data_IF_526226541507
#
_entry.id   IF_526226541507
#
_cell.length_a   1.000
_cell.length_b   1.000
_cell.length_c   1.000
_cell.angle_alpha   90.00
_cell.angle_beta   90.00
_cell.angle_gamma   90.00
#
_symmetry.space_group_name_H-M   'P 1'
#
loop_
_entity.id
_entity.type
_entity.pdbx_description
1 polymer ?
#
# COMPACT_ATOMS: atom_id res chain seq x y z
N UNK A 1 -32.88 9.88 6.59
CA UNK A 1 -32.96 8.69 6.69
C UNK A 1 -32.09 8.03 7.80
N UNK A 2 -32.36 7.28 8.56
CA UNK A 2 -31.97 7.16 9.79
C UNK A 2 -30.61 6.19 10.31
N UNK A 3 -29.81 6.52 10.37
CA UNK A 3 -28.74 6.64 11.15
C UNK A 3 -28.68 5.39 12.01
N UNK A 4 -28.75 3.98 11.76
CA UNK A 4 -28.83 3.13 12.84
C UNK A 4 -27.98 2.71 13.67
N UNK A 5 -27.64 3.40 14.55
CA UNK A 5 -26.57 3.41 16.05
C UNK A 5 -26.72 1.50 16.24
N UNK A 6 -25.66 0.83 15.97
CA UNK A 6 -25.20 -0.40 16.06
C UNK A 6 -24.87 -0.73 17.36
N UNK A 7 -25.39 -1.22 18.09
CA UNK A 7 -25.25 -0.78 19.95
C UNK A 7 -23.89 -2.12 19.81
N UNK A 8 -22.65 -1.47 20.37
CA UNK A 8 -22.10 -2.53 21.14
C UNK A 8 -22.03 -3.81 21.71
N UNK A 9 -21.62 -5.05 21.30
CA UNK A 9 -21.86 -6.68 21.78
C UNK A 9 -19.99 -6.04 22.45
N UNK A 10 -20.35 -5.30 23.74
CA UNK A 10 -19.49 -6.15 24.62
C UNK A 10 -19.59 -7.17 24.93
N UNK A 11 -19.00 -8.29 24.79
CA UNK A 11 -18.67 -9.24 25.71
C UNK A 11 -18.09 -9.23 27.21
N UNK A 12 -19.26 -9.70 27.85
CA UNK A 12 -18.97 -9.40 29.62
C UNK A 12 -17.86 -10.33 29.41
N UNK A 13 -16.38 -9.67 29.86
CA UNK A 13 -15.56 -10.83 30.79
C UNK A 13 -15.38 -10.28 32.06
N UNK A 14 -16.03 -11.10 32.83
CA UNK A 14 -15.91 -11.11 34.57
C UNK A 14 -14.82 -11.50 35.09
N UNK A 15 -13.43 -10.64 35.39
CA UNK A 15 -12.62 -11.34 36.03
C UNK A 15 -11.35 -10.69 35.80
N UNK A 16 -10.84 -9.72 35.06
CA UNK A 16 -9.80 -9.51 34.88
C UNK A 16 -9.78 -7.80 34.89
N UNK A 17 -8.52 -7.66 35.82
CA UNK A 17 -8.49 -5.92 35.98
C UNK A 17 -7.71 -5.79 34.02
N UNK A 18 -8.91 -4.61 33.63
CA UNK A 18 -8.92 -4.54 32.31
C UNK A 18 -7.72 -3.12 32.69
N UNK A 19 -6.31 -3.36 31.87
CA UNK A 19 -5.35 -2.66 32.23
C UNK A 19 -5.20 -2.06 30.94
N UNK A 20 -5.47 -0.36 31.44
CA UNK A 20 -6.14 1.21 30.57
C UNK A 20 -4.85 1.06 29.03
N UNK A 21 -4.04 0.50 29.54
CA UNK A 21 -2.79 -0.06 28.53
C UNK A 21 -3.66 -1.19 27.27
N UNK A 22 -3.56 -0.45 26.07
CA UNK A 22 -3.84 -1.46 25.11
C UNK A 22 -2.90 -1.93 24.04
N UNK A 23 -2.45 -3.21 24.62
CA UNK A 23 -1.09 -4.54 24.00
C UNK A 23 -1.23 -4.38 22.86
N UNK A 24 -1.95 -4.58 21.70
CA UNK A 24 -2.72 -4.84 20.83
C UNK A 24 -2.57 -6.55 20.62
N UNK A 25 -2.62 -7.25 19.53
CA UNK A 25 -2.93 -8.49 19.86
C UNK A 25 -1.96 -9.32 19.58
N UNK A 26 -1.57 -10.39 20.24
CA UNK A 26 -0.04 -11.60 19.47
C UNK A 26 -1.60 -12.83 18.78
N UNK A 27 -0.51 -13.54 18.19
CA UNK A 27 -0.79 -14.25 17.40
C UNK A 27 -2.25 -15.34 17.68
N UNK A 28 -2.22 -15.55 18.93
CA UNK A 28 -2.88 -17.02 19.85
C UNK A 28 -4.45 -15.78 20.16
N UNK A 29 -4.41 -14.58 20.04
CA UNK A 29 -5.68 -13.58 19.98
C UNK A 29 -6.50 -14.00 19.08
N UNK A 30 -5.83 -14.16 17.83
CA UNK A 30 -6.95 -14.30 16.48
C UNK A 30 -7.58 -15.58 16.28
N UNK A 31 -8.86 -14.97 15.69
CA UNK A 31 -10.14 -16.11 15.31
C UNK A 31 -10.29 -15.99 13.68
N UNK A 32 -10.32 -17.09 12.74
CA UNK A 32 -10.64 -16.89 11.68
C UNK A 32 -12.51 -16.79 11.93
N UNK A 33 -13.17 -15.31 10.73
CA UNK A 33 -13.96 -15.04 10.98
C UNK A 33 -13.92 -13.82 11.62
N UNK A 34 -12.93 -13.90 12.79
CA UNK A 34 -13.01 -12.54 13.81
C UNK A 34 -13.09 -10.85 13.32
N UNK A 35 -14.17 -9.94 13.77
CA UNK A 35 -14.00 -8.74 12.56
C UNK A 35 -13.68 -7.76 13.80
N UNK A 36 -13.07 -7.06 13.18
CA UNK A 36 -11.94 -5.67 13.98
C UNK A 36 -13.08 -4.50 13.38
N UNK A 37 -13.28 -3.41 14.04
CA UNK A 37 -13.11 -2.01 13.66
C UNK A 37 -12.32 -1.48 13.85
N UNK A 38 -11.18 -0.50 13.52
CA UNK A 38 -10.38 0.04 14.00
C UNK A 38 -10.93 1.09 14.40
N UNK A 39 -10.04 1.86 15.07
CA UNK A 39 -10.27 2.98 15.98
C UNK A 39 -9.65 4.22 14.67
N UNK A 40 -9.78 5.25 15.69
CA UNK A 40 -9.35 6.55 14.71
C UNK A 40 -10.00 6.85 13.16
N UNK A 41 -10.81 7.14 13.20
CA UNK A 41 -11.37 7.40 11.59
C UNK A 41 -10.91 8.83 11.33
N UNK A 42 -10.32 9.03 9.87
CA UNK A 42 -9.42 9.66 9.91
C UNK A 42 -10.27 10.85 8.51
N UNK A 43 -10.12 11.61 9.02
CA UNK A 43 -10.43 12.95 7.83
C UNK A 43 -9.36 13.52 7.23
N UNK A 44 -9.35 13.18 5.58
CA UNK A 44 -8.11 13.42 4.90
C UNK A 44 -8.48 15.21 4.17
N UNK A 45 -7.49 15.99 4.00
CA UNK A 45 -7.18 17.35 3.84
C UNK A 45 -6.06 17.53 3.34
N UNK A 46 -6.51 19.32 2.67
CA UNK A 46 -5.02 19.33 1.75
C UNK A 46 -3.76 19.48 2.50
N UNK A 47 -4.04 19.65 3.44
CA UNK A 47 -2.69 19.48 4.23
C UNK A 47 -2.00 18.08 4.56
N UNK A 48 -2.80 17.08 4.39
CA UNK A 48 -2.15 15.41 4.41
C UNK A 48 -1.11 15.54 2.71
N UNK A 49 -2.28 16.15 1.81
CA UNK A 49 -1.97 16.41 0.58
C UNK A 49 -0.72 16.73 0.32
N UNK A 50 -0.24 18.01 0.45
CA UNK A 50 0.71 19.06 0.86
C UNK A 50 2.11 18.59 1.56
N UNK A 51 1.89 17.49 2.27
CA UNK A 51 2.80 17.15 3.44
C UNK A 51 3.20 15.89 2.99
N UNK A 52 2.31 14.69 1.94
CA UNK A 52 2.69 14.05 1.23
C UNK A 52 3.42 13.89 0.03
N UNK A 53 3.50 14.89 -0.77
CA UNK A 53 4.21 15.71 -1.76
C UNK A 53 5.58 15.74 -1.03
N UNK A 54 5.25 16.55 0.14
CA UNK A 54 6.82 16.91 0.47
C UNK A 54 7.95 16.30 1.03
N UNK A 55 7.22 15.02 1.25
CA UNK A 55 7.90 13.73 1.94
C UNK A 55 8.49 12.55 0.72
N UNK A 56 7.67 12.84 -0.06
CA UNK A 56 8.15 12.15 -1.29
C UNK A 56 7.87 12.42 -2.97
N UNK A 57 8.10 13.67 -3.17
CA UNK A 57 8.30 14.66 -4.70
C UNK A 57 7.36 14.39 -5.29
N UNK A 58 5.72 13.87 -4.87
CA UNK A 58 5.18 12.99 -5.97
C UNK A 58 4.77 14.19 -7.10
N UNK A 59 4.86 13.60 -8.17
CA UNK A 59 4.67 14.67 -9.33
C UNK A 59 3.43 14.37 -10.31
N UNK A 60 2.83 13.49 -9.69
CA UNK A 60 1.19 12.91 -10.42
C UNK A 60 0.26 13.49 -11.00
N UNK A 61 0.17 14.10 -12.14
CA UNK A 61 -0.51 14.46 -12.98
C UNK A 61 -1.88 15.22 -12.28
N UNK A 62 -3.08 13.81 -11.76
CA UNK A 62 -4.08 14.61 -10.89
C UNK A 62 -3.84 14.84 -9.83
N UNK A 63 -3.11 14.80 -8.92
CA UNK A 63 -2.37 15.19 -7.26
C UNK A 63 -2.06 17.02 -7.28
N UNK A 64 -0.98 16.63 -8.22
CA UNK A 64 -0.78 17.94 -8.12
C UNK A 64 -0.97 19.52 -8.70
N UNK A 65 -1.70 19.14 -9.69
CA UNK A 65 -2.14 21.11 -9.85
C UNK A 65 -3.97 20.83 -10.13
N UNK A 66 -4.65 21.79 -9.43
CA UNK A 66 -6.44 21.57 -9.60
C UNK A 66 -6.44 21.67 -11.06
N UNK A 67 -5.39 22.95 -11.65
CA UNK A 67 -5.68 23.42 -13.54
C UNK A 67 -5.77 22.26 -13.93
N UNK A 68 -5.26 20.57 -13.56
CA UNK A 68 -4.76 19.51 -14.66
C UNK A 68 -5.88 18.91 -14.56
N UNK A 69 -5.86 18.67 -13.33
CA UNK A 69 -7.21 17.43 -12.59
C UNK A 69 -8.83 18.06 -13.80
N UNK A 70 -9.10 19.93 -13.67
CA UNK A 70 -10.26 20.01 -13.92
C UNK A 70 -10.02 20.26 -15.85
N UNK A 71 -9.02 20.06 -15.93
CA UNK A 71 -8.74 20.22 -18.03
C UNK A 71 -8.60 18.69 -18.00
N UNK A 72 -8.09 17.67 -17.19
CA UNK A 72 -8.74 16.42 -17.45
C UNK A 72 -10.06 15.60 -17.46
N UNK A 73 -11.11 16.99 -16.67
CA UNK A 73 -11.99 16.80 -17.05
C UNK A 73 -12.50 16.59 -15.55
N UNK A 74 -11.37 15.87 -14.13
CA UNK A 74 -12.29 16.14 -13.07
C UNK A 74 -12.53 17.38 -12.36
N UNK A 75 -14.07 17.10 -11.67
CA UNK A 75 -14.82 18.23 -10.86
C UNK A 75 -13.59 18.45 -9.38
N UNK A 76 -12.80 17.92 -9.52
CA UNK A 76 -11.53 18.33 -7.85
C UNK A 76 -10.65 17.17 -8.06
N UNK A 77 -9.67 17.97 -7.60
CA UNK A 77 -8.35 16.48 -7.50
C UNK A 77 -8.51 15.95 -6.80
N UNK A 78 -8.55 14.48 -6.87
CA UNK A 78 -8.29 13.47 -6.23
C UNK A 78 -6.93 13.64 -5.08
N UNK A 79 -6.96 12.65 -3.78
CA UNK A 79 -5.82 12.54 -2.72
C UNK A 79 -5.23 11.38 -4.06
N UNK A 80 -3.75 11.30 -3.53
CA UNK A 80 -2.54 10.13 -3.89
C UNK A 80 -3.46 8.83 -3.52
N UNK A 81 -3.60 7.64 -4.51
CA UNK A 81 -3.59 6.63 -3.92
C UNK A 81 -3.08 5.99 -2.58
N UNK A 82 -1.66 5.96 -3.05
CA UNK A 82 -0.52 5.73 -1.82
C UNK A 82 -0.87 6.28 -0.33
N UNK A 83 -1.05 7.56 -0.10
CA UNK A 83 -1.70 8.36 0.97
C UNK A 83 -2.79 8.01 1.04
N UNK A 84 -3.76 7.50 0.43
CA UNK A 84 -5.03 6.84 0.55
C UNK A 84 -4.86 5.49 1.55
N UNK A 85 -3.49 4.94 0.53
CA UNK A 85 -3.26 3.28 1.17
C UNK A 85 -2.46 3.41 2.48
N UNK A 86 -1.72 3.71 2.18
CA UNK A 86 -0.84 4.32 3.95
C UNK A 86 -1.39 4.71 5.20
N UNK A 87 -2.89 5.64 4.74
CA UNK A 87 -3.79 6.19 6.02
C UNK A 87 -4.55 4.92 6.36
N UNK A 88 -5.12 4.35 5.27
CA UNK A 88 -5.95 3.31 5.65
C UNK A 88 -5.15 2.23 6.05
N UNK A 89 -4.08 1.86 5.64
CA UNK A 89 -3.17 0.40 6.54
C UNK A 89 -2.84 1.01 7.63
N UNK A 90 -2.37 2.70 8.09
CA UNK A 90 -2.10 2.88 9.53
C UNK A 90 -3.13 2.26 10.30
N UNK A 91 -4.60 2.70 9.86
CA UNK A 91 -5.46 2.41 11.04
C UNK A 91 -5.85 1.07 11.51
N UNK A 92 -5.34 0.39 11.15
CA UNK A 92 -4.94 -1.38 10.81
C UNK A 92 -4.42 -2.06 12.19
N UNK A 93 -3.12 -1.02 11.76
CA UNK A 93 -1.63 -1.21 12.93
C UNK A 93 -1.94 -1.35 14.78
N UNK A 94 -2.50 -0.93 15.24
CA UNK A 94 -2.56 -1.05 16.36
C UNK A 94 -3.34 -2.57 16.85
N UNK A 95 -4.25 -2.80 15.77
CA UNK A 95 -4.91 -4.07 15.87
C UNK A 95 -4.15 -5.68 15.48
N UNK A 96 -4.16 -5.03 14.40
CA UNK A 96 -3.19 -6.45 13.07
C UNK A 96 -2.04 -6.68 13.85
N UNK A 97 -1.14 -5.72 13.56
CA UNK A 97 0.57 -5.43 13.61
C UNK A 97 1.13 -4.73 14.77
N UNK A 98 1.32 -4.51 15.81
CA UNK A 98 1.63 -3.82 16.77
C UNK A 98 2.49 -4.84 17.20
N UNK A 99 2.22 -6.05 17.04
CA UNK A 99 3.45 -7.26 18.28
C UNK A 99 3.84 -7.70 16.66
N UNK A 100 3.62 -7.59 15.64
CA UNK A 100 4.11 -8.26 14.13
C UNK A 100 5.81 -7.69 13.98
N UNK A 101 6.55 -9.13 13.99
CA UNK A 101 7.74 -9.20 13.33
C UNK A 101 8.26 -8.52 11.56
N UNK A 102 6.72 -8.94 11.10
CA UNK A 102 6.99 -8.43 9.55
C UNK A 102 5.81 -8.69 9.20
N UNK A 103 5.56 -7.70 7.62
CA UNK A 103 4.28 -7.74 6.89
C UNK A 103 5.00 -9.03 5.57
N UNK A 104 4.73 -10.01 5.62
CA UNK A 104 4.66 -10.83 4.43
C UNK A 104 4.45 -10.67 3.15
N UNK A 105 3.39 -9.92 2.60
CA UNK A 105 3.22 -9.76 1.49
C UNK A 105 1.86 -9.04 1.53
N UNK A 106 1.34 -8.60 0.39
CA UNK A 106 -0.67 -7.87 -0.21
C UNK A 106 -0.96 -8.81 -1.28
N UNK A 107 -1.96 -9.31 -1.11
CA UNK A 107 -2.88 -9.86 -2.18
C UNK A 107 -4.10 -8.50 -2.88
N UNK A 108 -4.78 -8.63 -3.32
CA UNK A 108 -6.11 -8.35 -4.25
C UNK A 108 -5.82 -7.00 -3.41
N UNK A 109 -5.50 -5.15 -3.21
CA UNK A 109 -5.23 -4.26 -2.74
C UNK A 109 -6.13 -3.66 -4.10
N UNK A 110 -7.34 -3.53 -4.34
CA UNK A 110 -8.36 -2.95 -5.12
C UNK A 110 -8.73 -1.53 -4.63
N UNK A 111 -7.88 -0.53 -5.33
CA UNK A 111 -8.55 1.07 -5.13
C UNK A 111 -10.20 1.10 -5.99
N UNK A 112 -11.11 1.23 -5.02
CA UNK A 112 -12.64 1.14 -5.39
C UNK A 112 -13.25 2.44 -6.14
N UNK A 113 -12.51 3.20 -5.41
CA UNK A 113 -12.91 4.56 -5.38
C UNK A 113 -11.93 6.13 -4.96
N UNK A 114 -12.29 6.81 -6.38
CA UNK A 114 -11.04 8.38 -5.60
C UNK A 114 -11.59 8.79 -4.27
N UNK A 115 -10.68 9.49 -3.39
CA UNK A 115 -10.74 9.75 -2.06
C UNK A 115 -10.30 11.88 -2.42
N UNK A 116 -11.24 12.22 -1.56
CA UNK A 116 -11.21 13.48 -1.75
C UNK A 116 -10.81 14.48 -0.47
N UNK A 117 -10.04 15.70 -0.38
CA UNK A 117 -9.94 16.48 0.77
C UNK A 117 -11.63 16.74 1.40
N UNK A 118 -11.53 16.66 2.81
CA UNK A 118 -12.57 16.32 3.01
C UNK A 118 -13.72 15.19 3.52
N UNK A 119 -12.94 13.87 2.72
CA UNK A 119 -13.22 12.32 2.94
C UNK A 119 -12.87 12.08 4.16
N UNK A 120 -13.52 10.74 5.44
CA UNK A 120 -13.40 10.30 6.35
C UNK A 120 -13.40 8.80 5.96
N UNK A 121 -11.66 8.43 6.41
CA UNK A 121 -11.80 6.69 6.19
C UNK A 121 -11.81 6.55 7.46
N UNK A 122 -13.13 5.43 7.77
CA UNK A 122 -12.81 4.33 8.50
C UNK A 122 -12.19 2.81 8.01
N UNK A 123 -11.74 1.97 8.72
CA UNK A 123 -11.51 0.63 8.17
C UNK A 123 -11.51 -0.29 9.33
N UNK A 124 -12.42 -1.06 8.90
CA UNK A 124 -12.48 -2.77 8.98
C UNK A 124 -11.63 -3.57 8.37
N UNK A 125 -11.41 -4.71 9.24
CA UNK A 125 -11.02 -5.91 9.34
C UNK A 125 -11.54 -7.49 9.59
N UNK A 126 -11.58 -8.33 8.66
CA UNK A 126 -11.60 -9.39 8.91
C UNK A 126 -10.56 -10.68 9.03
N UNK A 127 -10.05 -11.03 9.70
CA UNK A 127 -9.34 -12.30 9.59
C UNK A 127 -9.92 -13.68 8.92
N UNK A 128 -8.85 -14.27 8.06
CA UNK A 128 -8.88 -14.91 6.62
C UNK A 128 -8.50 -16.08 6.89
N UNK A 129 -7.60 -16.19 7.79
CA UNK A 129 -6.67 -17.10 7.75
C UNK A 129 -5.65 -17.56 9.06
N UNK A 130 -5.10 -18.13 9.38
CA UNK A 130 -4.08 -18.55 10.37
C UNK A 130 -3.52 -19.47 10.40
N UNK A 131 -1.99 -19.38 10.53
CA UNK A 131 -1.03 -20.42 10.43
C UNK A 131 0.38 -20.41 11.53
N UNK A 132 0.29 -21.31 12.36
CA UNK A 132 1.20 -21.37 13.27
C UNK A 132 2.61 -21.71 12.67
N UNK A 133 4.01 -21.19 13.00
CA UNK A 133 4.97 -20.99 12.63
C UNK A 133 5.33 -22.44 13.44
N UNK A 134 6.31 -23.34 12.55
CA UNK A 134 6.88 -24.53 13.09
C UNK A 134 7.69 -23.96 14.41
N UNK A 135 8.22 -23.17 14.58
CA UNK A 135 9.30 -22.71 16.00
C UNK A 135 8.49 -22.71 16.91
N UNK A 136 6.83 -22.30 16.77
CA UNK A 136 5.67 -22.60 18.18
C UNK A 136 5.87 -20.98 18.64
N UNK A 137 7.02 -19.95 18.19
CA UNK A 137 6.93 -18.24 18.74
C UNK A 137 6.27 -17.54 17.86
N UNK A 138 5.81 -18.03 16.96
CA UNK A 138 4.68 -16.92 16.21
C UNK A 138 3.94 -17.35 14.85
N UNK A 139 3.05 -16.55 14.35
CA UNK A 139 2.49 -17.59 13.50
C UNK A 139 1.93 -16.57 12.29
N UNK A 140 1.46 -17.25 10.93
CA UNK A 140 0.62 -15.97 10.22
C UNK A 140 -0.47 -15.45 10.12
N UNK A 141 -0.72 -14.56 10.13
CA UNK A 141 -2.12 -13.78 9.93
C UNK A 141 -2.59 -13.27 9.04
N UNK A 142 -3.47 -14.54 7.92
CA UNK A 142 -4.06 -13.52 7.25
C UNK A 142 -5.44 -12.69 7.08
N UNK A 143 -5.55 -11.32 6.81
CA UNK A 143 -6.76 -10.30 7.26
C UNK A 143 -7.17 -9.72 5.70
N UNK A 144 -7.95 -9.54 5.45
CA UNK A 144 -8.96 -8.84 4.60
C UNK A 144 -9.64 -7.58 5.28
N UNK A 145 -8.69 -6.37 4.53
CA UNK A 145 -9.51 -4.87 4.90
C UNK A 145 -10.08 -4.21 4.25
N UNK A 146 -11.12 -3.37 4.58
CA UNK A 146 -12.26 -3.00 3.76
C UNK A 146 -12.47 -1.05 4.42
N UNK A 147 -11.86 -0.03 3.96
CA UNK A 147 -12.01 1.11 4.15
C UNK A 147 -13.32 1.71 3.03
N UNK A 148 -13.55 2.43 4.41
CA UNK A 148 -14.95 2.92 3.36
C UNK A 148 -15.07 4.96 3.97
N UNK A 149 -15.63 5.53 3.05
CA UNK A 149 -15.76 7.03 3.46
C UNK A 149 -17.15 6.87 4.63
N UNK A 150 -16.90 8.21 4.74
CA UNK A 150 -18.18 9.06 5.45
C UNK A 150 -19.66 8.82 4.90
N UNK A 151 -19.82 8.26 3.45
CA UNK A 151 -21.00 7.89 3.21
C UNK A 151 -21.06 6.34 2.83
N UNK A 152 -19.92 5.64 3.72
CA UNK A 152 -20.44 4.13 3.49
C UNK A 152 -19.97 3.94 1.77
N UNK A 153 -19.38 3.93 1.32
CA UNK A 153 -19.20 3.75 -0.13
C UNK A 153 -17.50 3.35 -0.03
N UNK A 154 -17.04 2.13 -0.31
CA UNK A 154 -15.62 1.24 -0.24
C UNK A 154 -14.97 2.27 -1.49
N UNK A 155 -13.63 2.88 -0.80
CA UNK A 155 -12.45 3.51 -1.43
C UNK A 155 -11.26 2.56 -1.35
N UNK A 156 -11.02 1.41 -1.01
CA UNK A 156 -10.30 0.62 -0.75
C UNK A 156 -10.21 -0.93 -0.24
N UNK A 157 -9.95 -1.44 -1.02
CA UNK A 157 -9.85 -3.04 0.21
C UNK A 157 -8.57 -3.67 -0.41
N UNK A 158 -8.36 -4.73 0.43
CA UNK A 158 -7.08 -5.32 0.36
C UNK A 158 -6.73 -6.77 1.19
N UNK A 159 -6.24 -7.78 0.79
CA UNK A 159 -5.80 -9.33 1.79
C UNK A 159 -3.93 -8.56 2.41
N UNK A 160 -3.50 -9.07 3.25
CA UNK A 160 -2.26 -8.87 3.57
C UNK A 160 -2.03 -9.75 4.81
N UNK A 161 -0.99 -10.51 4.61
CA UNK A 161 -0.74 -11.31 5.51
C UNK A 161 0.36 -10.77 6.49
N UNK A 162 0.65 -11.15 8.12
CA UNK A 162 1.88 -10.55 8.87
C UNK A 162 1.79 -11.90 9.81
N UNK A 163 3.52 -11.51 10.08
CA UNK A 163 3.94 -12.56 10.83
C UNK A 163 3.67 -11.96 12.39
N UNK A 164 3.30 -12.81 13.18
CA UNK A 164 2.83 -12.17 14.51
C UNK A 164 3.39 -12.49 15.68
N UNK A 165 3.89 -12.58 16.74
CA UNK A 165 4.69 -13.27 17.63
C UNK A 165 3.69 -13.45 18.79
N UNK A 166 4.06 -14.74 19.29
CA UNK A 166 3.07 -15.33 20.41
C UNK A 166 3.54 -14.79 21.64
N UNK A 167 2.49 -14.35 22.50
CA UNK A 167 2.49 -14.15 23.65
C UNK A 167 3.23 -15.21 24.61
N UNK A 168 2.21 -16.47 24.68
CA UNK A 168 2.80 -17.38 25.39
C UNK A 168 3.23 -18.60 24.03
N UNK A 169 4.37 -18.93 23.91
CA UNK A 169 4.48 -20.27 23.07
C UNK A 169 4.14 -21.59 23.44
N UNK A 170 3.58 -21.88 24.50
CA UNK A 170 2.52 -22.91 25.00
C UNK A 170 1.24 -22.47 24.82
N UNK A 171 0.52 -21.64 23.99
CA UNK A 171 -0.71 -21.46 23.97
C UNK A 171 -1.54 -22.03 23.10
N UNK A 172 -2.39 -22.73 22.99
CA UNK A 172 -3.05 -23.76 21.94
C UNK A 172 -3.60 -22.63 20.65
N UNK A 173 -3.02 -23.16 19.68
CA UNK A 173 -3.83 -22.27 18.00
C UNK A 173 -4.74 -23.24 17.92
N UNK A 174 -5.76 -22.65 16.62
CA UNK A 174 -7.02 -23.32 16.08
C UNK A 174 -6.17 -24.13 14.63
N UNK A 175 -7.01 -24.64 13.75
CA UNK A 175 -6.22 -25.23 12.67
C UNK A 175 -5.86 -24.17 11.90
N UNK A 176 -4.90 -24.71 10.92
CA UNK A 176 -4.05 -24.10 9.93
C UNK A 176 -5.22 -23.63 9.02
N UNK A 177 -5.59 -22.43 8.72
CA UNK A 177 -6.21 -22.06 7.76
C UNK A 177 -5.70 -21.02 6.72
N UNK A 178 -4.98 -21.53 5.50
CA UNK A 178 -4.42 -20.29 4.25
C UNK A 178 -5.25 -20.08 3.19
N UNK A 179 -5.68 -18.53 3.20
CA UNK A 179 -6.84 -18.79 2.03
C UNK A 179 -6.05 -18.45 0.52
N UNK A 180 -6.76 -18.69 0.23
CA UNK A 180 -6.87 -18.78 -1.71
C UNK A 180 -6.57 -17.23 -2.16
N UNK A 181 -5.38 -16.88 -2.65
CA UNK A 181 -5.60 -15.50 -2.82
C UNK A 181 -5.81 -15.19 -4.61
N UNK A 182 -6.08 -13.86 -5.62
CA UNK A 182 -5.67 -14.07 -6.45
C UNK A 182 -4.01 -13.55 -6.92
N UNK A 183 -3.80 -14.26 -7.74
CA UNK A 183 -2.35 -13.65 -8.13
C UNK A 183 -2.36 -12.35 -8.74
N UNK A 184 -3.62 -11.99 -9.43
CA UNK A 184 -3.48 -10.56 -10.29
C UNK A 184 -4.88 -10.51 -9.64
N UNK A 185 -5.40 -8.89 -9.70
CA UNK A 185 -6.88 -8.44 -9.83
C UNK A 185 -7.68 -8.44 -11.00
N UNK A 186 -8.31 -9.08 -11.44
CA UNK A 186 -8.94 -9.79 -12.88
C UNK A 186 -9.89 -8.29 -13.23
N UNK A 187 -9.38 -7.43 -14.92
CA UNK A 187 -9.58 -6.47 -15.15
C UNK A 187 -11.16 -5.87 -14.41
N UNK A 188 -12.35 -7.01 -14.65
CA UNK A 188 -13.44 -6.53 -14.24
C UNK A 188 -13.55 -6.10 -12.96
N UNK A 189 -12.48 -6.33 -11.71
CA UNK A 189 -12.26 -5.95 -10.53
C UNK A 189 -11.55 -4.44 -10.71
N UNK A 190 -11.23 -3.66 -11.27
CA UNK A 190 -10.44 -2.94 -11.35
C UNK A 190 -11.66 -1.91 -11.40
N UNK A 191 -11.84 -1.22 -10.87
CA UNK A 191 -12.35 0.18 -10.54
C UNK A 191 -11.69 1.19 -11.28
N UNK A 192 -11.92 1.52 -12.95
CA UNK A 192 -12.08 2.69 -13.79
C UNK A 192 -13.37 3.54 -13.74
N UNK A 193 -12.95 4.91 -13.20
CA UNK A 193 -13.63 5.76 -13.33
C UNK A 193 -14.04 6.00 -14.47
N UNK A 194 -15.25 7.45 -14.73
CA UNK A 194 -15.68 7.71 -16.06
C UNK A 194 -14.70 8.68 -16.35
N UNK A 195 -13.74 8.25 -17.45
CA UNK A 195 -12.62 9.25 -17.68
C UNK A 195 -13.16 9.09 -19.20
N UNK A 196 -13.10 10.57 -19.44
CA UNK A 196 -13.72 11.03 -20.86
C UNK A 196 -12.83 11.22 -21.90
N UNK A 197 -13.07 11.90 -23.11
CA UNK A 197 -11.70 11.91 -24.42
C UNK A 197 -10.94 13.04 -23.23
N UNK A 198 -11.01 13.72 -22.45
CA UNK A 198 -10.06 15.13 -21.84
C UNK A 198 -8.91 14.75 -21.36
N UNK A 199 -8.73 13.43 -21.45
CA UNK A 199 -7.60 13.16 -21.01
C UNK A 199 -6.53 12.34 -21.62
N UNK A 200 -6.99 12.61 -22.66
CA UNK A 200 -5.52 12.64 -23.71
C UNK A 200 -4.84 13.92 -23.97
N UNK A 201 -5.40 14.74 -23.24
CA UNK A 201 -4.89 16.27 -23.29
C UNK A 201 -3.05 16.14 -21.84
N UNK A 202 -3.24 15.04 -21.54
CA UNK A 202 -1.92 14.80 -20.70
C UNK A 202 -0.96 14.84 -20.64
N UNK A 203 -0.09 14.94 -22.42
CA UNK A 203 0.60 15.14 -22.73
C UNK A 203 1.40 16.76 -22.71
N UNK A 204 0.71 17.47 -22.74
CA UNK A 204 0.55 18.85 -22.56
C UNK A 204 0.84 19.53 -20.94
N UNK A 205 0.46 18.65 -20.37
CA UNK A 205 0.89 18.96 -18.88
C UNK A 205 2.25 17.93 -18.23
N UNK A 206 2.18 16.55 -18.94
CA UNK A 206 3.59 16.41 -18.64
C UNK A 206 4.90 16.61 -19.31
N UNK A 207 4.91 16.87 -20.50
CA UNK A 207 5.74 17.12 -21.60
C UNK A 207 5.98 16.20 -22.22
N UNK A 208 5.70 15.03 -22.17
CA UNK A 208 5.86 13.61 -22.59
C UNK A 208 4.27 13.26 -23.14
N UNK A 209 4.99 12.52 -24.46
CA UNK A 209 3.75 12.10 -25.53
C UNK A 209 3.70 10.55 -25.52
N UNK A 210 4.65 9.77 -24.58
CA UNK A 210 4.26 8.48 -24.42
C UNK A 210 2.84 8.15 -23.85
N UNK A 211 1.91 7.68 -24.69
CA UNK A 211 0.87 6.60 -24.28
C UNK A 211 0.60 5.11 -23.83
N UNK A 212 -0.24 4.64 -23.30
CA UNK A 212 -0.38 3.27 -23.02
C UNK A 212 -0.02 2.92 -24.33
N UNK A 213 -0.28 2.84 -25.58
CA UNK A 213 -0.18 2.36 -27.02
C UNK A 213 1.61 2.03 -26.79
N UNK A 214 2.80 2.97 -26.59
CA UNK A 214 3.89 2.97 -26.63
C UNK A 214 4.88 2.39 -25.96
N UNK A 215 4.37 2.01 -24.50
CA UNK A 215 4.51 0.70 -23.67
C UNK A 215 4.59 -0.89 -24.14
N UNK A 216 5.41 -1.85 -24.85
CA UNK A 216 5.69 -2.55 -24.91
C UNK A 216 5.79 -3.94 -23.53
N UNK A 217 5.11 -5.17 -23.19
CA UNK A 217 5.35 -5.93 -22.51
C UNK A 217 6.78 -6.52 -22.75
N UNK A 218 7.32 -6.28 -21.49
CA UNK A 218 8.72 -7.07 -21.21
C UNK A 218 9.67 -5.42 -21.36
N UNK A 219 9.31 -4.81 -21.66
CA UNK A 219 10.06 -3.40 -21.64
C UNK A 219 10.31 -2.93 -20.18
N UNK A 220 11.54 -2.57 -20.02
CA UNK A 220 12.27 -1.96 -18.63
C UNK A 220 12.47 -0.53 -18.44
N UNK A 221 12.02 0.04 -17.87
CA UNK A 221 12.27 1.63 -17.34
C UNK A 221 13.07 1.68 -16.17
N UNK A 222 14.53 1.93 -16.68
CA UNK A 222 15.38 2.73 -15.62
C UNK A 222 15.04 3.90 -14.77
N UNK A 223 14.30 4.25 -13.89
CA UNK A 223 14.37 5.71 -13.25
C UNK A 223 15.27 6.23 -13.29
N UNK A 224 15.49 7.44 -13.55
CA UNK A 224 17.00 8.07 -13.09
C UNK A 224 16.99 8.96 -12.03
N UNK A 225 15.83 9.01 -11.22
CA UNK A 225 16.38 9.55 -9.82
C UNK A 225 16.81 8.72 -8.48
N UNK A 226 16.78 8.80 -7.81
CA UNK A 226 17.03 8.61 -6.19
C UNK A 226 16.81 9.55 -5.37
N UNK A 227 17.03 9.11 -4.30
CA UNK A 227 16.18 9.91 -2.92
C UNK A 227 16.64 8.58 -1.46
N UNK A 228 17.74 9.72 -0.89
CA UNK A 228 17.95 9.15 0.56
C UNK A 228 17.04 9.62 1.28
N UNK A 229 16.56 8.56 2.03
CA UNK A 229 15.81 8.60 3.39
C UNK A 229 16.47 9.27 4.44
N UNK A 230 15.90 9.96 5.22
CA UNK A 230 16.22 11.09 6.44
C UNK A 230 15.33 10.09 7.42
N UNK A 231 15.64 10.06 8.66
CA UNK A 231 15.09 9.85 9.94
C UNK A 231 13.97 10.50 10.35
N UNK A 232 13.93 12.03 9.92
CA UNK A 232 12.92 13.09 10.21
C UNK A 232 11.31 12.18 8.69
N UNK A 233 12.19 12.42 7.93
CA UNK A 233 11.08 12.05 6.27
C UNK A 233 9.83 11.03 7.08
N UNK A 234 10.96 9.63 7.06
CA UNK A 234 10.15 8.36 7.48
C UNK A 234 9.07 8.31 8.62
N UNK A 235 9.86 8.93 9.35
CA UNK A 235 9.03 9.17 10.69
C UNK A 235 7.50 10.28 10.88
N UNK A 236 7.80 11.12 10.16
CA UNK A 236 6.98 11.80 9.57
C UNK A 236 5.80 11.45 8.93
N UNK A 237 6.08 10.37 7.84
CA UNK A 237 5.24 9.73 6.84
C UNK A 237 4.48 8.89 7.82
N UNK A 238 5.30 8.42 8.65
CA UNK A 238 4.40 7.23 9.44
C UNK A 238 3.28 8.01 10.49
N UNK A 239 3.76 9.17 10.84
CA UNK A 239 2.74 9.79 11.60
C UNK A 239 1.74 10.14 11.24
N UNK A 240 1.66 10.88 9.72
CA UNK A 240 0.86 11.78 9.10
C UNK A 240 -0.15 10.07 8.54
N UNK A 241 0.20 8.96 8.92
CA UNK A 241 -0.55 7.76 8.63
C UNK A 241 -1.55 7.53 10.16
N UNK A 242 -1.19 7.86 10.73
CA UNK A 242 -1.38 7.45 12.23
C UNK A 242 -1.07 6.40 12.44
N UNK A 243 0.33 5.12 12.20
CA UNK A 243 1.07 4.34 11.91
C UNK A 243 1.49 4.24 13.39
N UNK A 244 1.18 3.24 14.41
CA UNK A 244 1.65 3.37 15.77
C UNK A 244 3.08 2.47 15.99
N UNK A 245 3.23 1.57 14.95
CA UNK A 245 4.45 0.24 14.77
C UNK A 245 6.11 0.76 15.25
N UNK A 246 6.03 0.34 16.42
CA UNK A 246 6.83 1.26 17.25
C UNK A 246 8.56 0.92 16.83
N UNK A 247 8.33 0.03 15.57
CA UNK A 247 10.03 -0.16 15.16
C UNK A 247 10.24 1.47 14.42
N UNK A 248 9.17 1.62 14.12
CA UNK A 248 9.68 3.14 13.01
C UNK A 248 10.12 4.37 13.89
N UNK A 249 9.43 4.39 14.92
CA UNK A 249 9.81 5.42 16.25
C UNK A 249 10.95 5.42 17.54
N UNK A 250 11.08 4.12 17.84
CA UNK A 250 11.37 3.81 19.44
C UNK A 250 13.21 3.38 18.91
N UNK A 251 14.07 4.42 18.24
CA UNK A 251 15.81 4.04 18.29
C UNK A 251 16.22 3.95 19.70
N UNK A 252 15.64 3.75 20.57
CA UNK A 252 16.48 3.23 21.56
C UNK A 252 15.78 1.77 22.27
N UNK A 253 14.65 1.58 22.31
CA UNK A 253 14.26 0.04 22.45
C UNK A 253 15.06 -0.63 20.96
N UNK A 254 14.87 -0.21 19.90
CA UNK A 254 15.61 -0.84 18.03
C UNK A 254 16.94 -1.43 18.93
N UNK A 255 17.81 0.16 19.16
CA UNK A 255 19.26 -0.16 19.66
C UNK A 255 19.45 -1.10 20.54
N UNK A 256 18.33 -1.42 21.80
CA UNK A 256 18.72 -2.36 22.70
C UNK A 256 18.85 -3.81 21.77
N UNK A 257 18.24 -4.30 20.82
CA UNK A 257 18.00 -5.65 19.99
C UNK A 257 19.67 -5.34 18.98
N UNK A 258 19.91 -4.37 19.12
CA UNK A 258 21.14 -4.34 18.13
C UNK A 258 20.95 -3.46 16.64
N UNK A 259 19.70 -3.20 16.89
CA UNK A 259 19.13 -2.63 15.33
C UNK A 259 19.26 -1.17 15.76
N UNK A 260 18.34 -0.26 14.87
CA UNK A 260 18.03 0.84 14.62
C UNK A 260 16.77 0.96 14.13
N UNK A 261 16.22 2.05 13.86
CA UNK A 261 14.67 2.48 13.37
C UNK A 261 14.57 2.02 12.07
N UNK A 262 13.75 0.97 11.77
CA UNK A 262 13.44 0.70 10.25
C UNK A 262 12.42 1.87 9.93
N UNK A 263 12.31 1.97 8.82
CA UNK A 263 11.92 2.76 7.53
C UNK A 263 10.36 2.16 7.43
N UNK A 264 9.41 2.40 7.30
CA UNK A 264 7.83 2.18 6.85
C UNK A 264 8.03 1.44 5.77
N UNK A 265 7.92 0.38 4.97
CA UNK A 265 7.53 -0.52 3.97
C UNK A 265 6.94 0.37 3.03
N UNK A 266 5.53 0.57 3.43
CA UNK A 266 4.52 1.58 2.75
C UNK A 266 5.36 3.46 2.19
N UNK A 267 5.52 3.51 3.16
CA UNK A 267 6.91 4.75 2.37
C UNK A 267 7.97 4.64 1.33
N UNK A 268 8.44 3.43 1.43
CA UNK A 268 9.47 2.67 0.43
C UNK A 268 8.62 2.82 -1.01
N UNK A 269 7.21 1.91 -1.06
CA UNK A 269 6.29 2.23 -1.77
C UNK A 269 6.12 2.97 -2.44
N UNK A 270 5.90 4.84 -1.60
CA UNK A 270 5.76 5.55 -2.48
C UNK A 270 7.09 6.38 -3.10
N UNK A 271 7.78 6.29 -1.89
CA UNK A 271 9.06 6.65 -2.73
C UNK A 271 9.56 6.17 -4.25
N UNK A 272 9.68 5.06 -4.29
CA UNK A 272 9.72 4.34 -5.54
C UNK A 272 8.28 4.77 -6.70
N UNK A 273 7.46 4.77 -6.30
CA UNK A 273 5.82 5.44 -7.02
C UNK A 273 6.69 7.07 -7.40
N UNK A 274 6.81 7.94 -7.04
CA UNK A 274 7.18 9.37 -7.12
C UNK A 274 8.77 8.82 -7.94
N UNK A 275 10.09 8.00 -8.13
CA UNK A 275 10.99 8.45 -8.04
C UNK A 275 10.50 7.51 -9.85
N UNK A 276 9.56 6.72 -9.97
CA UNK A 276 8.48 5.95 -11.24
C UNK A 276 7.71 6.77 -12.18
N UNK A 277 7.85 8.48 -11.76
CA UNK A 277 7.29 9.04 -12.29
C UNK A 277 8.04 9.32 -13.66
N UNK A 278 9.28 9.55 -13.66
CA UNK A 278 10.02 10.03 -15.16
C UNK A 278 10.06 8.30 -15.54
N UNK A 279 9.58 8.03 -17.24
CA UNK A 279 9.26 7.05 -17.55
C UNK A 279 7.43 6.60 -17.56
N UNK A 280 6.76 6.81 -16.31
CA UNK A 280 5.58 6.99 -16.53
C UNK A 280 4.55 8.06 -16.11
N UNK A 281 4.92 9.16 -16.53
CA UNK A 281 4.48 10.08 -16.59
C UNK A 281 2.95 10.83 -16.54
N UNK A 282 2.36 9.88 -17.57
CA UNK A 282 1.12 9.95 -18.11
C UNK A 282 -0.04 9.28 -17.46
N UNK A 283 0.92 7.84 -16.34
CA UNK A 283 -0.15 7.11 -15.34
C UNK A 283 -1.09 8.33 -14.27
N UNK A 284 -2.69 7.65 -14.57
CA UNK A 284 -3.02 8.35 -14.17
C UNK A 284 -3.47 8.29 -12.39
N UNK A 285 -3.48 6.76 -12.17
CA UNK A 285 -4.11 6.19 -10.71
C UNK A 285 -3.43 4.84 -10.85
N UNK A 286 -3.16 4.15 -9.72
CA UNK A 286 -2.97 3.16 -9.34
C UNK A 286 -4.07 2.24 -9.26
N UNK A 287 -4.90 1.33 -9.99
CA UNK A 287 -5.79 0.63 -9.68
C UNK A 287 -5.45 -0.63 -9.11
N UNK A 288 -4.55 -1.29 -9.01
CA UNK A 288 -4.72 -2.40 -8.09
C UNK A 288 -3.09 -2.46 -7.41
N UNK A 289 -2.52 -3.26 -6.32
CA UNK A 289 -1.32 -3.63 -6.57
C UNK A 289 -1.90 -5.62 -5.87
N UNK A 290 -1.20 -6.18 -6.96
CA UNK A 290 -1.81 -7.49 -7.15
C UNK A 290 -0.71 -8.11 -6.23
N UNK A 291 0.49 -7.69 -5.83
CA UNK A 291 1.47 -8.34 -4.99
C UNK A 291 2.81 -7.73 -4.38
N UNK A 292 3.32 -7.83 -3.46
CA UNK A 292 4.43 -7.01 -2.57
C UNK A 292 5.13 -7.52 -1.44
N UNK A 293 6.22 -7.13 -1.71
CA UNK A 293 7.23 -7.74 -0.84
C UNK A 293 7.68 -6.46 -0.04
N UNK A 294 8.36 -6.73 0.83
CA UNK A 294 9.44 -5.74 1.53
C UNK A 294 10.78 -6.95 1.71
N UNK A 295 11.26 -6.87 0.90
CA UNK A 295 12.74 -7.60 0.94
C UNK A 295 13.27 -7.73 1.90
N UNK A 296 13.94 -6.35 1.88
CA UNK A 296 15.17 -6.42 3.12
C UNK A 296 14.92 -5.02 3.96
N UNK A 297 14.98 -4.87 4.91
CA UNK A 297 15.04 -3.51 6.32
C UNK A 297 15.42 -2.58 5.14
N UNK A 298 14.79 -1.53 5.36
CA UNK A 298 15.22 -0.14 5.03
C UNK A 298 15.54 0.74 5.89
N UNK A 299 16.32 2.23 6.46
CA UNK A 299 17.01 2.88 7.27
C UNK A 299 17.32 4.44 7.00
N UNK A 300 17.08 5.20 7.55
CA UNK A 300 17.97 6.31 7.58
C UNK A 300 19.04 6.54 7.28
N UNK A 301 19.37 7.17 6.25
CA UNK A 301 20.94 7.16 5.54
C UNK A 301 20.52 5.99 3.99
N UNK A 302 19.55 5.47 4.16
CA UNK A 302 19.47 4.84 2.61
C UNK A 302 19.30 5.36 1.88
N UNK A 303 19.85 4.92 -0.10
CA UNK A 303 19.53 5.88 -0.84
C UNK A 303 18.94 4.99 -1.96
N UNK A 304 17.78 5.09 -1.84
CA UNK A 304 16.73 4.24 -2.99
C UNK A 304 16.68 4.64 -4.13
N UNK A 305 17.07 4.14 -5.38
CA UNK A 305 16.89 3.94 -6.87
C UNK A 305 15.35 2.55 -6.79
N UNK A 306 14.74 2.75 -7.78
CA UNK A 306 14.03 1.81 -8.54
C UNK A 306 13.81 1.79 -10.37
N UNK A 307 13.59 0.80 -10.69
CA UNK A 307 13.66 0.74 -12.26
C UNK A 307 12.00 -0.42 -11.82
N UNK A 308 11.37 -0.02 -12.99
CA UNK A 308 9.98 -0.59 -13.65
C UNK A 308 9.83 -1.73 -15.03
N UNK A 309 9.41 -3.18 -14.60
CA UNK A 309 9.24 -3.70 -16.02
C UNK A 309 7.56 -3.68 -16.13
N UNK A 310 7.59 -3.76 -17.45
CA UNK A 310 5.74 -3.97 -17.65
C UNK A 310 5.74 -5.05 -18.22
N UNK A 311 4.66 -5.66 -17.52
CA UNK A 311 4.53 -6.98 -17.23
C UNK A 311 3.23 -7.57 -18.20
N UNK A 312 2.48 -6.99 -18.32
CA UNK A 312 1.19 -6.79 -19.38
C UNK A 312 0.00 -5.86 -19.68
N UNK A 313 -0.16 -5.94 -21.14
CA UNK A 313 -1.32 -4.52 -21.39
C UNK A 313 -2.55 -5.16 -20.95
N UNK A 314 -3.59 -4.31 -20.09
CA UNK A 314 -5.07 -4.54 -19.33
C UNK A 314 -5.87 -3.77 -20.54
N UNK A 315 -6.76 -4.83 -21.17
CA UNK A 315 -8.09 -4.09 -21.93
C UNK A 315 -8.90 -3.75 -20.56
N UNK A 316 -9.11 -2.38 -20.44
CA UNK A 316 -10.37 -2.07 -19.11
C UNK A 316 -11.97 -2.25 -19.58
N UNK A 317 -11.57 -2.62 -20.99
CA UNK A 317 -13.51 -2.15 -21.77
C UNK A 317 -13.90 -0.88 -21.32
N UNK A 318 -13.05 -0.21 -22.09
CA UNK A 318 -12.97 1.18 -21.36
C UNK A 318 -12.60 2.06 -22.64
N UNK A 319 -13.18 2.92 -23.32
CA UNK A 319 -12.79 3.96 -24.64
C UNK A 319 -11.46 4.27 -24.48
N UNK A 320 -11.12 5.48 -23.22
CA UNK A 320 -10.58 6.29 -23.27
C UNK A 320 -8.85 5.96 -22.85
N UNK A 321 -9.24 4.71 -21.52
CA UNK A 321 -8.04 4.92 -20.72
C UNK A 321 -7.86 2.98 -20.77
N UNK A 322 -6.50 2.32 -20.81
CA UNK A 322 -6.19 1.12 -20.35
C UNK A 322 -5.47 0.90 -19.21
N UNK A 323 -5.30 -0.37 -18.91
CA UNK A 323 -4.19 -0.68 -17.69
C UNK A 323 -2.80 -1.10 -18.40
N UNK A 324 -1.82 -1.05 -17.64
CA UNK A 324 -0.60 -1.68 -17.47
C UNK A 324 -0.24 -2.16 -16.14
N UNK A 325 -0.23 -3.48 -16.12
CA UNK A 325 0.13 -4.32 -15.17
C UNK A 325 1.42 -3.98 -15.22
N UNK A 326 2.71 -3.35 -13.93
CA UNK A 326 3.87 -3.34 -13.72
C UNK A 326 4.07 -3.79 -12.60
N UNK A 327 5.60 -4.14 -12.69
CA UNK A 327 6.55 -4.89 -11.83
C UNK A 327 7.82 -3.58 -11.04
N UNK A 328 7.61 -3.30 -10.30
CA UNK A 328 8.65 -2.07 -9.55
C UNK A 328 9.40 -3.00 -8.62
N UNK A 329 10.97 -2.79 -9.24
CA UNK A 329 12.38 -2.95 -7.69
C UNK A 329 12.55 -2.00 -7.44
N UNK A 330 12.55 -1.69 -6.06
CA UNK A 330 13.42 -0.73 -5.22
C UNK A 330 14.15 -1.82 -4.79
N UNK A 331 16.08 -0.81 -4.82
CA UNK A 331 17.16 -0.95 -4.52
C UNK A 331 17.50 0.19 -3.18
N UNK A 332 18.14 -0.57 -2.12
CA UNK A 332 19.29 0.87 -1.38
C UNK A 332 20.58 0.70 -1.64
N UNK A 333 21.10 2.48 -1.73
CA UNK A 333 22.58 2.10 -1.70
C UNK A 333 23.17 1.81 -3.24
N UNK A 334 22.47 1.36 -3.97
CA UNK A 334 22.45 0.89 -5.36
C UNK A 334 21.92 1.27 -6.82
N UNK A 335 22.50 1.42 -8.09
CA UNK A 335 22.11 1.71 -9.30
C UNK A 335 21.29 0.72 -9.69
N UNK A 336 20.09 1.04 -10.61
CA UNK A 336 18.98 0.67 -11.20
C UNK A 336 19.80 -0.93 -11.38
N UNK A 337 21.41 -1.09 -12.51
CA UNK A 337 21.71 -1.64 -12.77
C UNK A 337 21.91 -2.93 -11.98
N UNK A 338 21.65 -2.84 -10.74
CA UNK A 338 22.16 -3.97 -9.81
C UNK A 338 20.25 -4.66 -9.50
N UNK A 339 19.47 -4.35 -10.30
CA UNK A 339 17.96 -4.89 -10.43
C UNK A 339 17.63 -6.07 -11.86
N UNK A 340 17.51 -7.14 -11.47
CA UNK A 340 16.62 -8.39 -12.30
C UNK A 340 15.76 -8.58 -12.38
N UNK A 341 14.57 -8.33 -13.49
CA UNK A 341 13.52 -8.72 -13.44
C UNK A 341 13.91 -10.45 -13.95
N UNK A 342 13.27 -11.38 -13.21
CA UNK A 342 13.24 -12.92 -13.66
C UNK A 342 12.12 -13.35 -14.96
N UNK A 343 12.40 -13.70 -15.41
CA UNK A 343 11.96 -13.80 -16.74
C UNK A 343 10.75 -14.88 -16.80
N UNK A 344 9.41 -14.47 -17.29
CA UNK A 344 8.15 -15.23 -16.91
C UNK A 344 8.72 -16.66 -16.81
N UNK A 345 7.94 -17.42 -15.97
CA UNK A 345 7.92 -18.87 -15.74
C UNK A 345 9.23 -19.35 -15.07
N UNK A 346 10.50 -18.72 -14.87
CA UNK A 346 11.14 -19.19 -14.18
C UNK A 346 11.17 -18.97 -12.23
N UNK A 347 11.27 -19.62 -11.61
CA UNK A 347 11.32 -19.44 -9.76
C UNK A 347 12.13 -18.44 -9.79
N UNK A 348 11.49 -17.33 -8.70
CA UNK A 348 11.79 -16.14 -8.40
C UNK A 348 13.07 -16.77 -7.91
N UNK A 349 14.47 -16.21 -8.07
CA UNK A 349 15.51 -16.58 -7.06
C UNK A 349 15.66 -15.92 -5.79
N UNK A 350 16.24 -15.61 -5.16
CA UNK A 350 16.76 -15.03 -3.84
C UNK A 350 17.20 -13.66 -4.22
N UNK A 351 16.42 -12.60 -3.20
CA UNK A 351 16.16 -11.39 -4.14
C UNK A 351 17.45 -10.93 -3.42
N UNK A 352 18.99 -10.03 -4.18
CA UNK A 352 19.98 -9.77 -3.32
C UNK A 352 19.49 -8.41 -2.44
N UNK A 353 20.83 -8.42 -1.68
CA UNK A 353 20.28 -7.22 -0.27
C UNK A 353 20.21 -6.24 -0.49
N UNK A 354 20.64 -5.57 -1.81
CA UNK A 354 20.26 -4.57 -2.08
C UNK A 354 18.49 -4.36 -2.36
N UNK A 355 18.02 -5.35 -2.69
CA UNK A 355 16.55 -5.25 -3.36
C UNK A 355 15.82 -4.68 -1.59
N UNK A 356 14.78 -3.65 -1.46
CA UNK A 356 14.02 -3.56 -0.50
C UNK A 356 12.54 -3.96 -0.75
N UNK A 357 12.29 -3.64 -2.07
CA UNK A 357 11.15 -3.76 -2.26
C UNK A 357 11.03 -4.25 -3.86
N UNK A 358 9.95 -5.17 -3.79
CA UNK A 358 8.84 -6.07 -5.15
C UNK A 358 7.70 -5.75 -4.95
N UNK A 359 7.55 -4.57 -6.00
CA UNK A 359 6.02 -4.44 -5.95
C UNK A 359 5.84 -4.60 -7.54
N UNK A 360 4.17 -5.41 -7.26
CA UNK A 360 3.43 -5.91 -8.72
C UNK A 360 2.30 -5.08 -8.71
N UNK A 361 1.56 -4.77 -9.57
CA UNK A 361 0.71 -3.10 -9.44
C UNK A 361 -0.31 -2.89 -11.08
N UNK A 362 -1.14 -2.72 -11.08
CA UNK A 362 -1.46 -1.74 -12.31
C UNK A 362 -1.74 -0.38 -11.73
N UNK A 363 -2.20 0.12 -12.94
CA UNK A 363 -2.04 1.39 -13.09
C UNK A 363 -2.94 1.96 -14.90
N UNK A 364 -3.64 3.09 -14.39
CA UNK A 364 -4.59 3.20 -15.64
C UNK A 364 -3.47 4.78 -16.48
N UNK A 365 -3.48 4.47 -17.90
CA UNK A 365 -3.14 5.47 -18.18
C UNK A 365 -3.95 5.61 -19.59
N UNK A 366 -3.97 6.74 -20.45
CA UNK A 366 -5.00 7.01 -21.48
C UNK A 366 -4.12 6.25 -22.62
N UNK A 367 -5.19 5.70 -23.20
CA UNK A 367 -4.79 5.07 -24.73
C UNK A 367 -5.07 6.10 -25.69
N UNK A 368 -4.26 6.40 -27.07
CA UNK A 368 -4.27 6.91 -28.17
C UNK A 368 -5.57 6.38 -28.85
N UNK A 369 -6.16 7.94 -28.84
CA UNK A 369 -7.34 7.54 -29.89
C UNK A 369 -7.43 7.58 -31.44
N UNK A 370 -7.68 6.48 -32.18
CA UNK A 370 -7.55 5.90 -33.61
C UNK A 370 -9.02 6.20 -34.13
#
# INVERSE_FOLDING_TARGET
MQIRLWQHAAAAHEGQEMSKTRNGNFFEDFRVGMKLRHATPRTLTEGDRSLYIGLTGSRAVLGTAETNARQLGFERRPLEDLLVFNTAFGKTVPDISLNAVANLGYAEVRFCAPVYPGDTLAVETEVIGLKENSSRKSGVVYVRSTARNQHGREVLGWIRWVMVHKRDPGAACGEAVVPATQPVVPAGLLACGDYDARIAEIPSMTGVADLWDDYAVGERIDHPGAMTINDSDHSIATRLYQNTARAHFDGHAMAAGGGRRLVYGGHIISVCRALSYDGLENALSILAINGGSHVNPSHAGDTIACATQVIDKIDLGQRHVAGLRLRTIGVKNAGTQAIAFAEPGQGRPAHPPEVVLDLDYTIAMPKRQH
#
